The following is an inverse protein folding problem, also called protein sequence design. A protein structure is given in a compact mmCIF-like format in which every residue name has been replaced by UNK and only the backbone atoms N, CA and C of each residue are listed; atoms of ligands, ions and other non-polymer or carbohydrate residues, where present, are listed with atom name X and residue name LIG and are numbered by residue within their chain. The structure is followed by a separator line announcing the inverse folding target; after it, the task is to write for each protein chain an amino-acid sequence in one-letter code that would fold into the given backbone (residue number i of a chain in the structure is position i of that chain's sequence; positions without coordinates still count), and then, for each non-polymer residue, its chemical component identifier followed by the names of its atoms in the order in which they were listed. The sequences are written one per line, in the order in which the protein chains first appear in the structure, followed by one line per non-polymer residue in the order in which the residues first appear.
data_IF_546785036698
#
_entry.id   IF_546785036698
#
_cell.length_a   1.000
_cell.length_b   1.000
_cell.length_c   1.000
_cell.angle_alpha   90.00
_cell.angle_beta   90.00
_cell.angle_gamma   90.00
#
_symmetry.space_group_name_H-M   'P 1'
#
loop_
_entity.id
_entity.type
_entity.pdbx_description
1 polymer ?
#
# COMPACT_ATOMS: atom_id res chain seq x y z
N UNK A 1 26.11 0.84 -11.10
CA UNK A 1 24.84 0.74 -11.43
C UNK A 1 23.88 0.96 -11.12
N UNK A 2 23.56 0.71 -9.47
CA UNK A 2 22.54 1.13 -8.68
C UNK A 2 22.28 2.60 -8.60
N UNK A 3 23.83 3.12 -8.20
CA UNK A 3 24.25 4.63 -7.61
C UNK A 3 23.61 5.21 -9.06
N UNK A 4 23.82 5.08 -10.38
CA UNK A 4 23.44 5.79 -11.30
C UNK A 4 21.85 5.84 -11.80
N UNK A 5 20.94 4.38 -11.67
CA UNK A 5 19.61 4.63 -11.81
C UNK A 5 19.27 5.08 -10.47
N UNK A 6 19.48 5.59 -9.33
CA UNK A 6 19.17 5.65 -8.08
C UNK A 6 19.05 7.57 -8.65
N UNK A 7 19.91 7.98 -9.42
CA UNK A 7 20.14 9.22 -9.57
C UNK A 7 18.68 9.71 -10.87
N UNK A 8 19.26 8.46 -11.83
CA UNK A 8 17.80 9.24 -12.63
C UNK A 8 16.48 9.09 -11.79
N UNK A 9 16.27 7.98 -10.96
CA UNK A 9 14.78 7.56 -10.92
C UNK A 9 14.60 9.34 -9.91
N UNK A 10 15.41 9.59 -8.96
CA UNK A 10 15.59 10.95 -8.64
C UNK A 10 14.96 12.30 -9.32
N UNK A 11 16.03 12.71 -10.40
CA UNK A 11 15.50 13.24 -11.25
C UNK A 11 14.10 13.01 -12.13
N UNK A 12 13.51 11.73 -12.39
CA UNK A 12 12.38 11.80 -12.83
C UNK A 12 11.59 11.89 -11.82
N UNK A 13 11.22 11.74 -10.67
CA UNK A 13 10.44 12.02 -9.24
C UNK A 13 10.22 13.32 -8.92
N UNK A 14 11.20 14.41 -9.16
CA UNK A 14 11.73 15.59 -8.93
C UNK A 14 10.91 16.38 -10.32
N UNK A 15 10.41 15.91 -11.25
CA UNK A 15 9.61 16.11 -12.27
C UNK A 15 10.06 16.14 -13.57
N UNK A 16 11.89 16.00 -14.01
CA UNK A 16 12.63 15.85 -14.78
C UNK A 16 12.59 14.84 -15.82
N UNK A 17 11.42 15.36 -16.55
CA UNK A 17 10.84 13.96 -17.77
C UNK A 17 11.97 13.71 -19.06
N UNK A 18 13.40 14.11 -18.95
CA UNK A 18 14.25 14.09 -19.93
C UNK A 18 15.30 12.97 -19.76
N UNK A 19 14.88 12.51 -18.39
CA UNK A 19 15.66 11.29 -18.32
C UNK A 19 15.06 10.09 -18.64
N UNK A 20 13.74 9.89 -19.57
CA UNK A 20 12.38 8.62 -19.40
C UNK A 20 13.50 7.46 -20.30
N UNK A 21 14.11 8.06 -21.37
CA UNK A 21 14.85 7.90 -22.53
C UNK A 21 16.09 7.10 -22.08
N UNK A 22 16.20 7.59 -20.62
CA UNK A 22 17.75 7.16 -20.57
C UNK A 22 17.21 5.96 -19.31
N UNK A 23 16.45 6.48 -18.39
CA UNK A 23 15.18 5.06 -17.64
C UNK A 23 14.95 3.48 -18.83
N UNK A 24 14.78 3.96 -19.96
CA UNK A 24 14.26 2.83 -20.78
C UNK A 24 15.64 2.21 -21.31
N UNK A 25 16.57 3.08 -21.82
CA UNK A 25 18.09 2.38 -22.14
C UNK A 25 18.71 1.33 -20.84
N UNK A 26 17.92 1.97 -19.87
CA UNK A 26 18.77 1.05 -18.89
C UNK A 26 17.93 0.28 -18.47
N UNK A 27 17.00 -0.16 -19.02
CA UNK A 27 15.88 -1.91 -19.00
C UNK A 27 15.39 -1.13 -17.12
N UNK A 28 14.89 0.00 -16.77
CA UNK A 28 14.31 0.05 -15.36
C UNK A 28 12.91 0.83 -16.31
N UNK A 29 12.23 1.23 -17.27
CA UNK A 29 11.11 1.01 -17.93
C UNK A 29 11.08 0.52 -19.29
N UNK A 30 9.96 -0.19 -19.36
CA UNK A 30 9.85 -0.93 -20.85
C UNK A 30 8.91 -0.23 -21.70
N UNK A 31 8.52 -0.18 -22.85
CA UNK A 31 7.65 0.62 -23.62
C UNK A 31 6.27 0.23 -23.61
N UNK A 32 5.41 0.92 -23.29
CA UNK A 32 3.79 1.06 -22.60
C UNK A 32 3.53 0.80 -21.38
N UNK A 33 4.77 0.98 -20.32
CA UNK A 33 4.73 1.23 -18.97
C UNK A 33 3.94 2.65 -18.57
N UNK A 34 3.85 2.33 -17.00
CA UNK A 34 2.45 3.95 -17.58
C UNK A 34 4.10 4.13 -16.51
N UNK A 35 4.14 5.91 -16.90
CA UNK A 35 4.85 7.28 -16.71
C UNK A 35 4.79 7.92 -15.64
N UNK A 36 3.99 7.29 -14.51
CA UNK A 36 3.27 7.84 -12.93
C UNK A 36 4.26 7.89 -12.29
N UNK A 37 4.15 8.99 -11.38
CA UNK A 37 5.03 8.77 -10.11
C UNK A 37 4.79 7.65 -9.09
N UNK A 38 3.73 6.97 -8.94
CA UNK A 38 3.61 5.94 -8.46
C UNK A 38 3.87 4.60 -8.69
N UNK A 39 4.06 4.37 -10.08
CA UNK A 39 4.38 3.50 -10.98
C UNK A 39 6.16 3.43 -10.67
N UNK A 40 6.68 4.34 -11.12
CA UNK A 40 8.27 4.57 -11.18
C UNK A 40 8.71 4.70 -9.41
N UNK A 41 7.96 4.85 -8.51
CA UNK A 41 8.28 4.66 -7.54
C UNK A 41 8.33 3.39 -6.71
N UNK A 42 7.02 2.22 -6.97
CA UNK A 42 6.74 0.76 -6.73
C UNK A 42 8.51 0.29 -7.78
N UNK A 43 8.63 0.13 -8.97
CA UNK A 43 9.90 0.11 -9.70
C UNK A 43 10.87 0.36 -8.72
N UNK A 44 11.26 1.53 -8.25
CA UNK A 44 12.13 2.04 -7.77
C UNK A 44 12.58 0.90 -6.13
N UNK A 45 11.45 1.13 -5.33
CA UNK A 45 11.04 -0.19 -4.43
C UNK A 45 11.47 -1.57 -4.91
N UNK A 46 11.10 -2.11 -5.52
CA UNK A 46 11.57 -2.91 -6.27
C UNK A 46 13.07 -3.42 -6.61
N UNK A 47 13.32 -2.33 -7.08
CA UNK A 47 14.93 -2.61 -7.21
C UNK A 47 15.78 -2.18 -6.12
N UNK A 48 14.90 -2.26 -5.24
CA UNK A 48 16.11 -1.70 -3.57
C UNK A 48 16.10 -0.06 -3.28
N UNK A 49 15.91 0.58 -4.17
CA UNK A 49 16.12 1.88 -3.88
C UNK A 49 15.21 2.41 -2.83
N UNK A 50 15.87 3.23 -2.05
CA UNK A 50 14.83 3.87 -0.82
C UNK A 50 14.12 4.74 -1.25
N UNK A 51 12.55 4.95 -1.42
CA UNK A 51 11.64 5.63 -1.69
C UNK A 51 10.87 6.44 -0.38
N UNK A 52 11.22 6.46 0.45
CA UNK A 52 10.10 6.82 1.71
C UNK A 52 10.13 8.39 1.87
N UNK A 53 11.20 8.85 1.12
CA UNK A 53 11.31 10.89 1.34
C UNK A 53 9.96 10.71 -0.11
N UNK A 54 10.01 10.15 -1.22
CA UNK A 54 9.21 10.46 -2.47
C UNK A 54 7.55 9.54 -1.84
N UNK A 55 7.29 8.58 -1.26
CA UNK A 55 6.23 8.37 -1.23
C UNK A 55 5.22 8.81 0.21
N UNK A 56 6.08 9.68 0.81
CA UNK A 56 5.67 11.02 1.64
C UNK A 56 4.41 12.24 0.69
N UNK A 57 5.65 12.68 -0.31
CA UNK A 57 4.89 13.68 -0.90
C UNK A 57 3.91 12.91 -2.45
N UNK A 58 3.80 11.73 -2.46
CA UNK A 58 2.87 11.47 -3.30
C UNK A 58 1.13 12.63 -3.07
N UNK A 59 0.68 12.80 -3.67
CA UNK A 59 -0.51 12.84 -4.05
C UNK A 59 -1.66 11.68 -3.31
N UNK A 60 -2.94 12.02 -2.84
CA UNK A 60 -3.84 10.80 -2.47
C UNK A 60 -3.85 10.25 -3.51
N UNK A 61 -4.34 10.76 -4.75
CA UNK A 61 -4.70 8.95 -5.52
C UNK A 61 -3.50 8.10 -6.02
N UNK A 62 -2.07 8.93 -5.91
CA UNK A 62 -0.53 8.52 -6.22
C UNK A 62 -0.28 7.64 -4.69
N UNK A 63 -1.02 7.90 -4.05
CA UNK A 63 -0.41 6.89 -2.82
C UNK A 63 -1.07 5.44 -2.21
N UNK A 64 -2.25 6.08 -3.25
CA UNK A 64 -3.42 4.68 -3.49
C UNK A 64 -3.42 3.81 -4.44
N UNK A 65 -2.54 4.59 -5.77
CA UNK A 65 -2.09 3.61 -6.75
C UNK A 65 -0.84 3.31 -6.12
N UNK A 66 0.27 3.72 -5.78
CA UNK A 66 1.27 2.83 -5.25
C UNK A 66 0.89 1.62 -4.26
N UNK A 67 0.29 1.80 -3.59
CA UNK A 67 -0.31 0.50 -2.49
C UNK A 67 -0.61 -0.47 -3.36
N UNK A 68 -1.41 0.15 -4.56
CA UNK A 68 -2.29 -1.01 -5.41
C UNK A 68 -1.00 -1.84 -5.90
N UNK A 69 0.37 -1.08 -6.99
CA UNK A 69 1.23 -1.72 -7.02
C UNK A 69 1.61 -2.70 -6.77
N UNK A 70 2.15 -1.95 -5.09
CA UNK A 70 2.72 -2.91 -4.27
C UNK A 70 1.98 -4.48 -3.94
N UNK A 71 0.78 -4.43 -3.64
CA UNK A 71 -0.08 -5.58 -3.62
C UNK A 71 -0.41 -6.68 -5.00
N UNK A 72 -0.46 -5.67 -5.86
CA UNK A 72 -0.28 -6.72 -7.67
C UNK A 72 1.06 -7.52 -7.48
N UNK A 73 1.74 -6.77 -7.11
CA UNK A 73 3.29 -7.60 -7.31
C UNK A 73 3.04 -9.00 -6.37
N UNK A 74 2.86 -8.95 -5.33
CA UNK A 74 2.37 -10.29 -4.24
C UNK A 74 1.39 -10.86 -4.94
N UNK A 75 0.77 -10.59 -5.93
CA UNK A 75 -0.24 -11.90 -6.66
C UNK A 75 -1.72 -11.71 -6.26
N UNK A 76 -1.91 -10.34 -5.48
CA UNK A 76 -2.79 -10.04 -4.75
C UNK A 76 -4.01 -9.34 -6.41
N UNK A 77 -5.21 -9.72 -6.31
CA UNK A 77 -6.04 -8.79 -6.72
C UNK A 77 -5.97 -7.63 -6.37
N UNK A 78 -6.80 -6.42 -6.62
CA UNK A 78 -7.37 -4.81 -5.99
C UNK A 78 -8.21 -4.07 -6.69
N UNK A 79 -8.91 -3.74 -5.15
CA UNK A 79 -10.04 -3.12 -6.26
C UNK A 79 -9.52 -1.62 -4.88
N UNK A 80 -10.17 -0.63 -5.34
CA UNK A 80 -9.92 0.67 -4.50
C UNK A 80 -11.46 1.40 -4.80
N UNK A 81 -11.39 1.99 -3.79
CA UNK A 81 -12.45 3.01 -3.39
C UNK A 81 -13.77 1.98 -3.58
N UNK A 82 -14.39 1.19 -2.66
CA UNK A 82 -15.36 0.22 -3.00
C UNK A 82 -16.22 0.78 -1.75
N UNK A 83 -17.64 0.76 -2.37
CA UNK A 83 -18.65 0.78 -1.07
C UNK A 83 -19.55 -0.24 -1.13
N UNK A 84 -19.61 -0.85 0.24
CA UNK A 84 -20.19 -1.80 0.76
C UNK A 84 -21.30 -1.41 1.33
N UNK A 85 -22.47 -2.22 1.02
CA UNK A 85 -23.80 -1.96 1.65
C UNK A 85 -23.56 -3.00 2.29
N UNK A 86 -23.31 -2.40 3.83
CA UNK A 86 -23.22 -3.04 5.10
C UNK A 86 -24.16 -2.13 6.02
N UNK A 87 -24.34 -2.14 7.35
CA UNK A 87 -25.15 -1.34 8.48
C UNK A 87 -24.72 -0.33 8.06
N UNK A 88 -25.10 0.66 7.77
CA UNK A 88 -25.28 1.90 7.36
C UNK A 88 -23.97 2.38 5.99
N UNK A 89 -23.51 1.70 5.55
CA UNK A 89 -22.94 1.92 4.48
C UNK A 89 -21.17 1.59 4.68
N UNK A 90 -20.62 1.32 4.07
CA UNK A 90 -18.97 1.48 4.46
C UNK A 90 -18.29 1.52 3.09
N UNK A 91 -17.24 2.75 2.90
CA UNK A 91 -16.47 3.11 2.47
C UNK A 91 -15.17 2.62 2.33
N UNK A 92 -14.04 1.74 1.67
CA UNK A 92 -12.74 1.14 2.30
C UNK A 92 -12.15 1.83 0.42
N UNK A 93 -10.68 2.59 1.37
CA UNK A 93 -10.02 2.68 0.32
C UNK A 93 -9.49 1.86 -0.92
N UNK A 94 -8.64 0.25 -0.23
CA UNK A 94 -8.13 -0.78 -1.11
C UNK A 94 -8.79 -2.14 -0.36
N UNK A 95 -9.16 -3.11 -0.80
CA UNK A 95 -9.24 -4.12 -0.86
C UNK A 95 -8.73 -4.87 -1.82
N UNK A 96 -7.52 -5.91 -1.16
CA UNK A 96 -6.36 -6.38 -1.83
C UNK A 96 -6.76 -8.27 -1.44
N UNK A 97 -6.99 -9.07 -2.09
CA UNK A 97 -7.15 -10.51 -2.04
C UNK A 97 -6.48 -11.53 -2.73
N UNK A 98 -6.07 -12.51 -2.09
CA UNK A 98 -5.86 -13.73 -2.61
C UNK A 98 -6.90 -14.99 -2.36
N UNK A 99 -6.55 -16.25 -2.96
CA UNK A 99 -7.96 -17.59 -2.52
C UNK A 99 -7.54 -17.06 -0.81
N UNK A 100 -6.61 -17.31 -0.13
CA UNK A 100 -6.65 -17.29 1.39
C UNK A 100 -7.09 -16.49 2.38
N UNK A 101 -7.02 -15.17 1.85
CA UNK A 101 -6.78 -13.79 2.69
C UNK A 101 -7.38 -12.40 1.45
N UNK A 102 -7.49 -11.79 2.19
CA UNK A 102 -8.44 -10.35 1.90
C UNK A 102 -7.89 -9.19 2.63
N UNK A 103 -6.86 -8.36 2.61
CA UNK A 103 -6.87 -7.20 3.36
C UNK A 103 -7.58 -5.57 2.78
N UNK A 104 -7.78 -5.22 4.39
CA UNK A 104 -8.79 -4.68 3.94
C UNK A 104 -8.48 -3.21 4.71
N UNK A 105 -7.93 -2.20 3.75
CA UNK A 105 -6.78 -1.18 3.51
C UNK A 105 -7.38 0.00 4.19
N UNK A 106 -7.09 0.29 5.18
CA UNK A 106 -6.89 2.40 5.28
C UNK A 106 -5.97 2.80 5.23
N UNK A 107 -6.00 3.60 4.15
CA UNK A 107 -4.94 4.65 3.82
C UNK A 107 -4.56 5.72 4.06
N UNK A 108 -3.84 5.93 5.14
CA UNK A 108 -3.37 7.25 6.14
C UNK A 108 -2.14 8.18 5.79
N UNK A 109 -2.39 9.05 4.63
CA UNK A 109 -1.57 10.02 4.24
C UNK A 109 -1.24 10.89 5.45
N UNK A 110 -0.45 11.13 6.36
CA UNK A 110 -0.43 12.45 7.22
C UNK A 110 1.03 12.83 6.58
N UNK A 111 1.14 14.38 7.08
CA UNK A 111 2.49 15.12 7.32
C UNK A 111 3.35 15.35 7.53
N UNK A 112 3.23 15.23 8.83
CA UNK A 112 3.57 15.10 10.50
C UNK A 112 3.14 14.68 11.70
N UNK A 113 4.00 14.11 12.44
CA UNK A 113 3.69 13.85 13.80
C UNK A 113 2.29 13.04 14.47
N UNK A 114 2.45 11.74 14.48
CA UNK A 114 1.82 11.11 15.64
C UNK A 114 0.42 10.89 15.41
N UNK A 115 -0.32 11.11 14.43
CA UNK A 115 -1.86 10.41 14.23
C UNK A 115 -2.07 9.80 15.95
N UNK A 116 -3.90 10.14 15.90
CA UNK A 116 -4.83 8.92 16.78
C UNK A 116 -4.25 7.42 16.24
N UNK A 117 -3.52 6.53 16.14
CA UNK A 117 -3.13 5.58 15.30
C UNK A 117 -4.36 4.69 15.91
N UNK A 118 -4.44 4.71 17.52
CA UNK A 118 -5.02 3.80 18.14
C UNK A 118 -6.63 4.26 17.67
N UNK A 119 -7.11 5.20 17.54
CA UNK A 119 -8.56 5.80 17.18
C UNK A 119 -8.62 5.32 15.57
N UNK A 120 -7.74 5.14 14.87
CA UNK A 120 -7.76 4.90 13.50
C UNK A 120 -7.29 3.31 13.30
N UNK A 121 -6.91 2.78 14.20
CA UNK A 121 -7.44 0.72 14.03
C UNK A 121 -8.74 0.56 14.47
N UNK A 122 -9.12 1.63 16.04
CA UNK A 122 -10.24 1.14 16.18
C UNK A 122 -11.62 1.02 15.24
N UNK A 123 -11.08 2.17 15.01
CA UNK A 123 -12.62 2.81 13.79
C UNK A 123 -12.74 1.93 12.40
N UNK A 124 -11.58 2.09 12.29
CA UNK A 124 -11.38 0.88 11.16
C UNK A 124 -11.64 -0.62 11.23
N UNK A 125 -11.51 -0.99 12.26
CA UNK A 125 -11.28 -2.39 12.57
C UNK A 125 -13.48 -2.53 13.07
N UNK A 126 -13.71 -1.59 13.78
CA UNK A 126 -15.29 -1.69 13.63
C UNK A 126 -16.33 -2.31 12.34
N UNK A 127 -15.58 -0.82 11.28
CA UNK A 127 -15.83 -0.47 9.85
C UNK A 127 -15.70 -2.00 9.33
N UNK A 128 -14.42 -2.66 9.03
CA UNK A 128 -14.17 -4.22 8.66
C UNK A 128 -14.89 -4.95 9.51
N UNK A 129 -15.51 -5.05 10.96
CA UNK A 129 -15.71 -6.11 11.57
C UNK A 129 -17.62 -6.41 11.18
N UNK A 130 -18.16 -5.02 11.15
CA UNK A 130 -19.26 -4.58 10.83
C UNK A 130 -19.90 -4.89 9.04
N UNK A 131 -19.35 -4.91 8.22
CA UNK A 131 -19.36 -5.18 6.91
C UNK A 131 -18.38 -6.92 6.85
N UNK A 132 -18.02 -7.59 7.55
CA UNK A 132 -17.48 -8.70 7.26
C UNK A 132 -18.12 -9.81 6.44
N UNK A 133 -19.55 -10.29 6.66
CA UNK A 133 -20.10 -10.64 5.72
C UNK A 133 -20.42 -10.34 4.34
N UNK A 134 -19.79 -9.55 3.73
CA UNK A 134 -19.78 -8.64 2.47
C UNK A 134 -17.85 -8.94 2.09
N UNK A 135 -17.45 -8.85 3.22
CA UNK A 135 -15.74 -8.99 2.94
C UNK A 135 -15.48 -10.62 2.58
N UNK A 136 -16.37 -11.28 3.39
CA UNK A 136 -15.65 -12.41 2.71
C UNK A 136 -16.23 -13.44 1.84
N UNK A 137 -16.75 -12.48 0.89
CA UNK A 137 -17.10 -12.71 -0.92
C UNK A 137 -15.45 -12.64 -1.65
N UNK A 138 -14.66 -11.44 -0.78
CA UNK A 138 -13.42 -11.82 -1.80
C UNK A 138 -12.47 -13.37 -1.49
N UNK A 139 -12.51 -13.52 0.54
CA UNK A 139 -11.84 -14.82 0.61
C UNK A 139 -12.32 -15.03 1.93
N UNK A 140 -11.76 -16.18 2.67
CA UNK A 140 -11.83 -16.68 3.50
C UNK A 140 -12.08 -16.25 5.04
N UNK A 141 -10.98 -15.58 4.87
CA UNK A 141 -9.73 -14.43 5.94
C UNK A 141 -10.01 -13.45 5.38
N UNK A 142 -10.61 -12.31 6.60
CA UNK A 142 -10.14 -10.71 6.74
C UNK A 142 -9.45 -9.82 7.08
N UNK A 143 -7.94 -9.60 7.54
CA UNK A 143 -7.19 -8.60 7.42
C UNK A 143 -7.40 -7.17 7.39
N UNK A 144 -7.72 -6.19 9.03
CA UNK A 144 -7.90 -5.45 8.59
C UNK A 144 -6.55 -4.43 8.74
N UNK A 145 -6.26 -3.21 7.63
CA UNK A 145 -4.77 -3.76 7.23
C UNK A 145 -5.11 -1.51 7.50
N UNK A 146 -3.50 -0.76 8.29
CA UNK A 146 -3.87 0.75 7.66
C UNK A 146 -2.37 0.78 7.38
N UNK A 147 -2.14 1.35 6.10
CA UNK A 147 -0.91 2.02 5.33
C UNK A 147 -0.94 3.34 5.46
N UNK A 148 0.44 3.92 5.90
CA UNK A 148 0.70 5.14 6.01
C UNK A 148 1.68 5.43 5.34
N UNK A 149 1.97 7.11 5.39
CA UNK A 149 3.29 7.92 4.64
C UNK A 149 4.34 8.03 5.57
N UNK A 150 3.55 7.56 6.74
CA UNK A 150 5.02 8.01 7.95
C UNK A 150 5.78 6.42 8.20
N UNK A 151 6.59 6.74 9.29
CA UNK A 151 7.36 5.67 9.68
C UNK A 151 6.78 4.88 10.45
N UNK A 152 5.48 5.15 10.86
CA UNK A 152 4.65 4.48 11.82
C UNK A 152 4.77 3.01 11.49
N UNK A 153 5.13 1.70 12.48
CA UNK A 153 5.11 0.32 12.25
C UNK A 153 5.67 -0.55 13.09
N UNK A 154 3.58 -0.90 13.52
CA UNK A 154 3.46 -1.48 14.80
C UNK A 154 2.37 -2.12 14.78
N UNK A 155 1.83 -2.70 15.82
CA UNK A 155 0.15 -3.22 15.76
C UNK A 155 -0.28 -2.63 17.05
N UNK A 156 -1.49 -2.06 16.78
CA UNK A 156 -2.21 -1.09 17.38
C UNK A 156 -4.04 -2.09 17.23
N UNK A 157 -4.21 -2.18 18.37
CA UNK A 157 -5.81 -3.06 18.60
C UNK A 157 -5.89 -5.02 17.73
N UNK A 158 -4.82 -5.07 17.24
CA UNK A 158 -4.59 -6.42 16.51
C UNK A 158 -4.56 -5.66 14.77
N UNK A 159 -4.64 -4.45 14.85
CA UNK A 159 -4.71 -3.97 13.40
C UNK A 159 -3.16 -3.77 12.76
N UNK A 160 -2.73 -3.92 11.80
CA UNK A 160 -1.33 -3.61 11.31
C UNK A 160 -1.28 -2.52 11.20
N UNK A 161 -0.04 -1.74 11.40
CA UNK A 161 -0.17 0.18 11.03
C UNK A 161 1.26 -0.32 10.29
N UNK A 162 1.52 -0.26 9.11
CA UNK A 162 2.46 -0.21 7.93
C UNK A 162 3.10 0.51 7.29
N UNK A 163 3.85 1.19 7.15
CA UNK A 163 4.89 2.21 6.10
C UNK A 163 4.29 1.78 4.57
N UNK A 164 4.00 2.42 3.73
CA UNK A 164 3.63 2.15 2.16
C UNK A 164 5.11 1.00 1.79
N UNK A 165 5.74 1.59 2.28
CA UNK A 165 7.21 1.06 1.45
C UNK A 165 7.97 -0.62 1.83
N UNK A 166 6.83 -0.23 3.38
CA UNK A 166 7.20 -2.04 3.80
C UNK A 166 6.06 -2.60 3.70
N UNK A 167 5.20 -2.74 2.87
CA UNK A 167 3.74 -3.42 2.37
C UNK A 167 4.64 -4.81 2.22
N UNK A 168 5.60 -4.74 1.31
CA UNK A 168 6.27 -6.12 0.55
C UNK A 168 6.99 -7.05 1.71
N UNK A 169 7.55 -6.26 2.27
CA UNK A 169 8.13 -6.98 3.63
C UNK A 169 6.87 -7.26 4.83
N UNK A 170 6.01 -6.50 4.95
CA UNK A 170 4.86 -7.37 5.86
C UNK A 170 4.18 -8.56 5.16
N UNK A 171 3.97 -8.71 4.31
CA UNK A 171 3.51 -9.83 3.11
C UNK A 171 4.18 -10.71 3.07
N UNK A 172 5.70 -10.92 3.28
CA UNK A 172 6.18 -11.77 2.71
C UNK A 172 6.60 -12.66 4.29
N UNK A 173 6.73 -11.95 5.52
CA UNK A 173 6.64 -12.09 6.59
C UNK A 173 5.44 -12.00 7.27
N UNK A 174 4.25 -12.03 6.55
CA UNK A 174 2.84 -12.12 6.96
C UNK A 174 2.47 -13.80 8.37
N UNK A 175 3.02 -14.80 7.82
CA UNK A 175 2.79 -15.87 8.83
C UNK A 175 3.59 -15.79 9.86
N UNK A 176 4.58 -14.59 10.35
CA UNK A 176 4.88 -14.43 11.71
C UNK A 176 4.02 -13.39 12.21
N UNK A 177 2.82 -12.81 11.82
CA UNK A 177 2.15 -11.91 12.87
C UNK A 177 0.82 -12.25 13.21
N UNK A 178 0.22 -13.59 12.27
CA UNK A 178 -1.05 -14.42 12.32
C UNK A 178 -0.99 -14.15 13.83
N UNK A 179 -1.01 -14.27 15.10
CA UNK A 179 -1.06 -14.53 16.00
C UNK A 179 -1.30 -13.22 16.98
N UNK A 180 -0.51 -12.02 16.28
CA UNK A 180 -0.44 -10.90 16.98
C UNK A 180 -1.58 -10.05 16.43
N UNK A 181 -2.01 -10.51 15.35
CA UNK A 181 -3.22 -9.41 14.52
C UNK A 181 -4.37 -10.08 14.46
N UNK A 182 -5.60 -8.92 14.08
CA UNK A 182 -7.01 -9.65 13.78
C UNK A 182 -7.01 -10.19 12.60
N UNK A 183 -7.45 -11.62 12.79
CA UNK A 183 -8.27 -12.02 11.37
C UNK A 183 -9.26 -12.82 11.41
N UNK A 184 -10.04 -12.09 10.47
CA UNK A 184 -11.53 -12.32 10.78
C UNK A 184 -12.17 -13.49 9.68
N UNK A 185 -12.97 -14.16 10.10
CA UNK A 185 -13.60 -15.20 9.58
C UNK A 185 -15.17 -15.32 9.01
#
# INVERSE_FOLDING_TARGET
MLGELGALVRRFLDGDRSVVDRLAEVGFIERGEPLTRSYVLYKALKSGINVSSYVRRLEWREFEEFIRYVFSEFGYNVVANIRLECDGGAEFDIVAWSRDVAFVVEAKRWRAGGGRWEEVARIHLQKVTRCLHKLLAFSPSVVPLVVTSTDASFISRGVPVVPAWKIGSFLASFDHFKDQITILR
#
